data_IF_882849844522
#
_entry.id   IF_882849844522
#
_cell.length_a   1.000
_cell.length_b   1.000
_cell.length_c   1.000
_cell.angle_alpha   90.00
_cell.angle_beta   90.00
_cell.angle_gamma   90.00
#
_symmetry.space_group_name_H-M   'P 1'
#
loop_
_entity.id
_entity.type
_entity.pdbx_description
1 polymer ?
#
# COMPACT_ATOMS: atom_id res chain seq x y z
N UNK A 1 -22.45 1.35 -12.20
CA UNK A 1 -21.42 0.72 -11.40
C UNK A 1 -20.72 1.31 -12.14
N UNK A 2 -19.45 1.91 -11.63
CA UNK A 2 -18.35 2.37 -12.09
C UNK A 2 -17.17 1.29 -12.04
N UNK A 3 -16.94 1.30 -13.08
CA UNK A 3 -15.90 0.13 -13.96
C UNK A 3 -14.42 0.32 -13.13
N UNK A 4 -14.37 0.05 -12.19
CA UNK A 4 -13.18 0.50 -11.43
C UNK A 4 -12.03 -0.36 -11.99
N UNK A 5 -10.78 0.56 -12.50
CA UNK A 5 -9.80 -0.43 -13.18
C UNK A 5 -8.23 -0.30 -12.48
N UNK A 6 -7.06 -0.74 -12.69
CA UNK A 6 -5.73 -0.28 -12.76
C UNK A 6 -5.34 1.19 -12.79
N UNK A 7 -4.71 1.47 -11.90
CA UNK A 7 -4.42 3.34 -11.84
C UNK A 7 -5.14 4.05 -11.53
N UNK A 8 -6.88 3.46 -11.26
CA UNK A 8 -7.71 4.35 -10.19
C UNK A 8 -7.34 4.50 -9.10
N UNK A 9 -7.38 5.99 -8.34
CA UNK A 9 -7.75 6.12 -7.17
C UNK A 9 -8.78 6.03 -6.26
N UNK A 10 -8.52 5.29 -5.31
CA UNK A 10 -10.42 4.88 -4.69
C UNK A 10 -9.80 5.56 -3.17
N UNK A 11 -11.08 5.29 -2.65
CA UNK A 11 -11.02 5.64 -1.22
C UNK A 11 -12.17 4.18 -0.52
N UNK A 12 -11.11 3.32 -0.01
CA UNK A 12 -12.44 2.31 0.51
C UNK A 12 -12.80 3.17 2.11
N UNK A 13 -14.82 2.81 1.46
CA UNK A 13 -15.52 3.25 2.52
C UNK A 13 -16.03 2.57 3.95
N UNK A 14 -15.85 3.66 4.83
CA UNK A 14 -15.99 3.55 6.05
C UNK A 14 -17.45 2.72 6.50
N UNK A 15 -17.26 1.27 6.57
CA UNK A 15 -18.55 0.47 7.60
C UNK A 15 -18.23 0.13 8.24
N UNK A 16 -18.92 -0.21 9.36
CA UNK A 16 -18.98 -1.31 10.02
C UNK A 16 -18.39 -2.93 9.53
N UNK A 17 -17.61 -3.68 10.16
CA UNK A 17 -17.18 -5.21 9.73
C UNK A 17 -18.30 -5.78 9.72
N UNK A 18 -18.62 -6.88 8.63
CA UNK A 18 -19.88 -7.90 9.33
C UNK A 18 -18.55 -9.56 9.49
N UNK A 19 -19.56 -10.06 9.74
CA UNK A 19 -19.29 -11.57 9.61
C UNK A 19 -18.92 -12.17 8.42
N UNK A 20 -19.19 -11.90 7.35
CA UNK A 20 -18.48 -12.58 6.01
C UNK A 20 -17.25 -11.76 5.71
N UNK A 21 -17.14 -10.71 6.36
CA UNK A 21 -15.28 -9.55 6.47
C UNK A 21 -14.28 -10.37 7.17
N UNK A 22 -15.35 -10.96 8.34
CA UNK A 22 -14.39 -11.67 9.26
C UNK A 22 -13.66 -12.86 8.82
N UNK A 23 -14.86 -13.58 7.73
CA UNK A 23 -14.26 -14.30 7.42
C UNK A 23 -13.46 -14.55 6.46
N UNK A 24 -13.55 -13.80 5.26
CA UNK A 24 -13.36 -13.54 4.06
C UNK A 24 -11.68 -12.59 4.33
N UNK A 25 -11.57 -11.59 5.39
CA UNK A 25 -10.51 -10.76 5.12
C UNK A 25 -10.35 -9.75 4.84
N UNK A 26 -11.31 -9.52 3.57
CA UNK A 26 -11.37 -8.43 2.68
C UNK A 26 -11.60 -7.11 3.08
N UNK A 27 -12.16 -7.16 4.29
CA UNK A 27 -12.44 -5.94 5.18
C UNK A 27 -12.13 -5.42 6.53
N UNK A 28 -11.35 -4.36 7.26
CA UNK A 28 -11.39 -4.65 8.57
C UNK A 28 -11.47 -3.08 8.86
N UNK A 29 -11.59 -2.58 10.25
CA UNK A 29 -12.25 -1.33 10.89
C UNK A 29 -11.03 -0.15 10.38
N UNK A 30 -9.85 -0.74 10.46
CA UNK A 30 -8.93 0.31 10.01
C UNK A 30 -8.91 0.63 8.83
N UNK A 31 -9.08 -0.11 7.50
CA UNK A 31 -9.05 0.34 6.30
C UNK A 31 -10.07 1.52 5.94
N UNK A 32 -11.25 1.71 6.40
CA UNK A 32 -11.87 2.47 6.19
C UNK A 32 -11.45 4.26 6.06
N UNK A 33 -11.55 4.69 5.39
CA UNK A 33 -10.69 6.06 4.73
C UNK A 33 -9.58 6.24 4.24
N UNK A 34 -8.85 5.11 4.07
CA UNK A 34 -7.90 4.49 3.59
C UNK A 34 -8.04 4.88 1.96
N UNK A 35 -7.24 5.80 1.49
CA UNK A 35 -7.32 6.31 -0.21
C UNK A 35 -5.90 5.59 -0.89
N UNK A 36 -5.74 5.43 -1.65
CA UNK A 36 -4.67 4.12 -2.37
C UNK A 36 -5.01 4.75 -4.14
N UNK A 37 -4.29 3.90 -4.91
CA UNK A 37 -3.97 3.51 -5.91
C UNK A 37 -4.47 2.00 -6.35
N UNK A 38 -5.32 1.60 -7.17
CA UNK A 38 -5.68 -0.09 -7.27
C UNK A 38 -4.35 -0.12 -8.52
N UNK A 39 -3.82 -1.46 -7.75
CA UNK A 39 -3.12 -1.93 -8.15
C UNK A 39 -3.43 -3.30 -9.62
N UNK A 40 -4.20 -3.93 -9.27
CA UNK A 40 -4.99 -5.16 -9.57
C UNK A 40 -6.08 -5.29 -9.29
N UNK A 41 -7.01 -5.76 -10.09
CA UNK A 41 -8.15 -5.88 -9.98
C UNK A 41 -8.46 -7.29 -10.30
N UNK A 42 -9.08 -8.43 -9.31
CA UNK A 42 -9.32 -9.22 -9.29
C UNK A 42 -10.96 -10.32 -9.37
N UNK A 43 -11.36 -9.87 -10.32
CA UNK A 43 -13.41 -9.80 -10.23
C UNK A 43 -13.73 -8.78 -9.35
N UNK A 44 -13.96 -9.64 -8.26
CA UNK A 44 -14.78 -8.72 -7.24
C UNK A 44 -13.82 -8.24 -6.10
N UNK A 45 -12.35 -8.33 -6.16
CA UNK A 45 -12.02 -7.72 -5.10
C UNK A 45 -10.67 -6.80 -5.92
N UNK A 46 -9.89 -6.07 -5.48
CA UNK A 46 -8.81 -5.29 -5.37
C UNK A 46 -7.62 -5.05 -4.91
N UNK A 47 -6.92 -4.85 -5.31
CA UNK A 47 -5.50 -4.62 -4.61
C UNK A 47 -4.92 -3.25 -4.65
N UNK A 48 -5.07 -2.15 -3.53
CA UNK A 48 -4.46 -1.03 -3.49
C UNK A 48 -3.48 -1.10 -2.81
N UNK A 49 -2.40 0.01 -3.37
CA UNK A 49 -1.48 0.39 -2.76
C UNK A 49 -1.84 1.73 -2.04
N UNK A 50 -1.97 1.67 -0.74
CA UNK A 50 -3.03 3.34 0.17
C UNK A 50 -1.28 3.63 0.45
N UNK A 51 -1.94 5.10 -0.01
CA UNK A 51 -0.97 6.16 0.24
C UNK A 51 -0.74 6.32 1.50
N UNK A 52 0.77 6.41 1.91
CA UNK A 52 0.90 6.85 3.34
C UNK A 52 0.25 7.96 3.94
N UNK A 53 0.31 9.23 3.04
CA UNK A 53 -0.24 10.67 3.80
C UNK A 53 -1.78 10.07 4.16
N UNK A 54 -2.68 9.02 4.09
CA UNK A 54 -4.13 8.55 4.06
C UNK A 54 -4.12 8.07 5.30
N UNK A 55 -2.85 7.59 6.41
CA UNK A 55 -2.61 6.70 7.02
C UNK A 55 -2.89 7.20 7.82
N UNK A 56 -3.44 6.72 9.31
CA UNK A 56 -3.51 6.92 10.51
C UNK A 56 -2.63 7.15 11.24
N UNK A 57 -2.21 7.75 12.33
CA UNK A 57 -0.66 7.77 12.84
C UNK A 57 0.07 6.68 13.52
N UNK A 58 -1.18 5.98 13.96
CA UNK A 58 -1.37 4.54 14.81
C UNK A 58 -1.19 3.44 13.52
N UNK A 59 -1.67 3.39 12.24
CA UNK A 59 -1.40 2.75 11.19
C UNK A 59 0.08 2.42 10.67
N UNK A 60 0.24 4.47 10.54
CA UNK A 60 1.71 4.46 10.19
C UNK A 60 2.59 3.88 11.40
N UNK A 61 3.04 4.33 12.34
CA UNK A 61 3.62 3.98 13.10
C UNK A 61 3.91 2.05 13.22
N UNK A 62 2.57 0.98 12.98
CA UNK A 62 3.05 0.06 12.81
C UNK A 62 3.69 -0.27 11.56
N UNK A 63 3.05 0.06 10.41
CA UNK A 63 3.99 -0.15 8.68
C UNK A 63 5.11 0.00 8.93
N UNK A 64 5.77 1.64 9.76
CA UNK A 64 7.02 1.70 9.96
C UNK A 64 7.71 0.77 11.24
N UNK A 65 6.71 0.27 12.19
CA UNK A 65 7.80 -0.90 12.86
C UNK A 65 7.64 -2.17 12.35
N UNK A 66 7.28 -2.68 11.35
CA UNK A 66 7.02 -3.26 10.68
C UNK A 66 8.20 -3.67 9.75
N UNK A 67 8.42 -2.50 8.86
CA UNK A 67 9.82 -2.21 8.15
C UNK A 67 11.04 -2.23 8.51
N UNK A 68 10.86 -1.68 9.90
CA UNK A 68 12.28 -1.85 10.84
C UNK A 68 12.99 -3.06 10.77
N UNK A 69 11.91 -3.75 11.19
CA UNK A 69 11.83 -5.56 11.78
C UNK A 69 12.20 -5.96 10.13
N UNK A 70 11.34 -6.51 9.21
CA UNK A 70 11.66 -6.76 8.04
C UNK A 70 13.29 -6.27 7.09
N UNK A 71 13.59 -4.69 7.37
CA UNK A 71 14.69 -4.09 7.07
C UNK A 71 15.80 -5.11 7.70
N UNK A 72 15.53 -5.20 9.46
CA UNK A 72 16.27 -5.70 10.36
C UNK A 72 17.10 -7.37 9.68
N UNK A 73 15.74 -8.31 9.76
CA UNK A 73 15.99 -9.43 9.47
C UNK A 73 16.65 -9.73 7.52
N UNK A 74 16.14 -8.47 6.71
CA UNK A 74 16.96 -8.76 5.75
C UNK A 74 18.62 -8.39 5.44
N UNK A 75 18.21 -7.34 6.13
CA UNK A 75 20.10 -7.07 6.57
C UNK A 75 20.55 -8.61 7.14
N UNK A 76 19.80 -9.06 8.04
CA UNK A 76 20.62 -9.96 8.75
C UNK A 76 21.21 -11.45 8.40
N UNK A 77 20.32 -11.70 7.31
CA UNK A 77 19.92 -12.45 6.03
C UNK A 77 21.49 -12.19 5.25
N UNK A 78 22.17 -11.11 4.86
CA UNK A 78 23.34 -10.75 4.08
C UNK A 78 24.24 -10.70 4.70
N UNK A 79 25.32 -11.60 3.74
CA UNK A 79 26.67 -11.75 4.09
C UNK A 79 27.21 -10.16 3.66
N UNK A 80 28.28 -10.12 4.96
CA UNK A 80 29.18 -8.88 5.05
C UNK A 80 29.84 -8.37 3.69
N UNK A 81 30.06 -9.10 2.44
CA UNK A 81 30.43 -8.59 1.32
C UNK A 81 28.89 -8.31 0.54
N UNK A 82 28.04 -8.89 0.85
CA UNK A 82 26.46 -8.24 0.25
C UNK A 82 25.98 -7.32 0.83
N UNK A 83 26.15 -6.92 1.89
CA UNK A 83 25.58 -5.82 2.24
C UNK A 83 26.78 -4.31 2.35
N UNK A 84 28.09 -4.52 2.20
CA UNK A 84 29.11 -3.43 1.15
C UNK A 84 28.93 -3.60 -0.15
N UNK A 85 28.42 -4.66 -0.99
CA UNK A 85 27.89 -4.48 -2.06
C UNK A 85 26.90 -2.82 -2.05
N UNK A 86 25.83 -3.50 -1.44
CA UNK A 86 24.43 -2.46 -1.37
C UNK A 86 24.90 -0.76 -1.82
N UNK A 87 24.37 -0.76 -3.06
CA UNK A 87 24.36 1.29 -3.01
C UNK A 87 23.36 1.78 -1.54
N UNK A 88 23.60 2.88 -1.35
CA UNK A 88 22.78 3.73 -0.74
C UNK A 88 21.43 3.98 -0.81
N UNK A 89 20.80 3.72 -2.26
CA UNK A 89 19.52 3.16 -3.18
C UNK A 89 19.16 2.34 -2.69
N UNK A 90 19.82 1.16 -3.08
CA UNK A 90 19.24 -0.51 -2.50
C UNK A 90 18.86 -1.07 -1.00
N UNK A 91 20.16 -0.37 -0.47
CA UNK A 91 19.59 0.04 1.48
C UNK A 91 18.90 0.86 1.71
N UNK A 92 17.72 1.17 1.21
CA UNK A 92 16.70 2.07 1.23
C UNK A 92 15.45 0.56 0.74
N UNK A 93 15.42 0.20 2.36
CA UNK A 93 14.37 -1.03 2.32
C UNK A 93 12.81 0.01 2.35
N UNK A 94 12.01 -0.01 1.14
CA UNK A 94 10.84 0.24 1.82
C UNK A 94 9.38 -0.69 1.65
N UNK A 95 8.81 -0.51 2.66
CA UNK A 95 7.53 -2.00 2.71
C UNK A 95 6.47 -0.81 1.43
N UNK A 96 5.89 -1.35 0.45
CA UNK A 96 4.52 -0.87 0.15
C UNK A 96 3.36 -1.10 1.13
N UNK A 97 2.49 -0.97 1.69
CA UNK A 97 1.04 -1.25 2.01
C UNK A 97 0.48 -1.15 0.98
N UNK A 98 0.39 -2.88 0.38
CA UNK A 98 -0.59 -3.21 -0.84
C UNK A 98 -1.97 -3.72 0.49
N UNK A 99 -2.75 -3.14 0.51
CA UNK A 99 -4.41 -4.26 0.85
C UNK A 99 -5.22 -4.67 -0.28
N UNK A 100 -5.99 -6.27 0.31
CA UNK A 100 -6.78 -6.64 -0.62
C UNK A 100 -8.26 -6.42 -0.64
N UNK A 101 -8.92 -5.47 -1.05
CA UNK A 101 -10.40 -5.19 -0.35
C UNK A 101 -11.51 -5.66 -1.81
N UNK A 102 -12.94 -5.99 -0.81
CA UNK A 102 -13.88 -6.02 -1.86
C UNK A 102 -13.95 -5.02 -2.66
N UNK A 103 -14.47 -4.91 -3.91
CA UNK A 103 -14.77 -3.66 -5.18
C UNK A 103 -15.98 -2.67 -4.48
N UNK A 104 -16.46 -3.74 -3.99
CA UNK A 104 -18.04 -2.93 -3.79
C UNK A 104 -17.88 -1.95 -2.71
N UNK A 105 -16.61 -1.67 -2.08
CA UNK A 105 -16.22 -1.04 -0.80
C UNK A 105 -15.29 0.07 -1.50
N UNK A 106 -14.97 0.44 -2.43
CA UNK A 106 -14.64 1.04 -3.32
C UNK A 106 -15.33 2.07 -3.49
N UNK A 107 -14.80 3.53 -3.14
CA UNK A 107 -15.52 4.88 -3.71
C UNK A 107 -14.54 5.23 -4.80
N UNK A 108 -14.79 5.56 -5.73
CA UNK A 108 -13.73 6.48 -6.73
C UNK A 108 -13.43 7.77 -5.43
N UNK A 109 -12.09 8.14 -5.55
CA UNK A 109 -11.38 8.92 -4.99
C UNK A 109 -11.70 10.64 -5.24
N UNK A 110 -11.29 11.48 -4.79
CA UNK A 110 -11.74 13.05 -5.41
C UNK A 110 -10.13 13.07 -6.45
N UNK A 111 -9.33 12.45 -6.21
CA UNK A 111 -8.16 12.12 -7.12
C UNK A 111 -8.10 11.61 -8.42
N UNK A 112 -7.39 12.39 -9.06
CA UNK A 112 -7.61 11.68 -10.59
C UNK A 112 -6.61 10.23 -11.31
N UNK A 113 -7.30 9.75 -11.92
CA UNK A 113 -6.75 8.40 -12.61
C UNK A 113 -5.25 8.78 -12.34
N UNK A 114 -4.39 8.07 -11.85
CA UNK A 114 -2.60 8.27 -12.01
C UNK A 114 -2.55 7.05 -12.89
N UNK A 115 -1.52 7.58 -13.96
CA UNK A 115 -1.21 6.37 -15.51
C UNK A 115 0.00 5.86 -14.84
N UNK A 116 0.37 4.59 -14.98
CA UNK A 116 1.12 3.44 -14.29
C UNK A 116 3.01 4.49 -14.14
N UNK A 117 3.06 4.89 -15.40
CA UNK A 117 3.96 5.97 -15.16
C UNK A 117 3.57 7.12 -13.76
N UNK A 118 2.50 7.34 -13.99
CA UNK A 118 3.09 8.57 -12.72
C UNK A 118 3.07 7.58 -11.10
N UNK A 119 2.35 6.24 -11.28
CA UNK A 119 2.84 5.48 -10.29
C UNK A 119 3.91 5.17 -10.13
N UNK A 120 4.92 4.73 -10.92
CA UNK A 120 6.13 4.21 -11.29
C UNK A 120 7.41 5.63 -10.78
N UNK A 121 6.37 6.68 -11.23
CA UNK A 121 6.93 8.18 -10.92
C UNK A 121 6.61 8.53 -9.06
N UNK A 122 5.75 7.99 -8.53
CA UNK A 122 5.41 8.18 -7.58
C UNK A 122 6.13 7.43 -6.29
N UNK A 123 6.67 5.85 -6.68
CA UNK A 123 7.25 5.51 -6.41
C UNK A 123 8.85 5.80 -6.18
N UNK A 124 9.09 6.43 -7.24
CA UNK A 124 10.41 7.14 -7.46
C UNK A 124 10.83 8.33 -6.76
N UNK A 125 9.70 9.07 -6.73
CA UNK A 125 9.43 10.38 -5.87
C UNK A 125 9.57 9.86 -4.18
N UNK A 126 9.05 9.01 -3.82
CA UNK A 126 9.09 8.58 -2.57
C UNK A 126 10.26 7.89 -1.96
N UNK A 127 11.13 7.13 -3.11
CA UNK A 127 12.46 6.95 -2.94
C UNK A 127 13.56 8.12 -2.38
N UNK A 128 13.06 9.20 -3.34
CA UNK A 128 13.91 10.36 -3.69
C UNK A 128 13.80 11.42 -2.28
N UNK A 129 12.53 11.79 -2.09
CA UNK A 129 12.45 12.43 -0.90
C UNK A 129 13.01 12.38 1.10
N UNK A 130 13.13 11.60 1.00
CA UNK A 130 13.94 10.87 1.86
C UNK A 130 15.98 11.21 1.64
N UNK A 131 16.25 11.98 1.45
CA UNK A 131 17.45 12.81 1.23
C UNK A 131 17.85 12.61 2.57
#
# INVERSE_FOLDING_TARGET
MSKISSGDTVTVAKREQTPADIKSGLYYPHYGGLSGTILKVYGDEASILVDRDTMTTELRKRHEENEKSMKAKWLDGLSEEARNRLTGAEKKFALNYAILVAVADLAPGEAKRITPEELAAKEEAFLASRK
#
